data_IF_234581415545
#
_entry.id   IF_234581415545
#
_cell.length_a   1.000
_cell.length_b   1.000
_cell.length_c   1.000
_cell.angle_alpha   90.00
_cell.angle_beta   90.00
_cell.angle_gamma   90.00
#
_symmetry.space_group_name_H-M   'P 1'
#
loop_
_entity.id
_entity.type
_entity.pdbx_description
1 polymer ?
#
# COMPACT_ATOMS: atom_id res chain seq x y z
N UNK A 1 18.88 -1.89 37.61
CA UNK A 1 17.77 -2.03 37.69
C UNK A 1 16.79 -1.52 35.78
N UNK A 2 17.42 -1.88 34.62
CA UNK A 2 17.10 -1.34 33.46
C UNK A 2 15.68 -1.32 33.07
N UNK A 3 14.83 -0.58 33.40
CA UNK A 3 13.37 -0.42 32.64
C UNK A 3 13.37 -0.21 31.33
N UNK A 4 13.18 -1.99 31.16
CA UNK A 4 12.90 -1.71 29.65
C UNK A 4 11.33 -0.66 29.24
N UNK A 5 11.60 0.09 28.49
CA UNK A 5 10.23 0.71 28.04
C UNK A 5 9.92 0.41 26.65
N UNK A 6 9.01 -0.49 26.76
CA UNK A 6 8.11 -0.95 25.45
C UNK A 6 8.14 0.11 24.92
N UNK A 7 8.91 0.33 23.65
CA UNK A 7 8.43 1.36 22.69
C UNK A 7 6.80 0.75 22.42
N UNK A 8 5.83 1.49 21.45
CA UNK A 8 4.68 1.71 21.36
C UNK A 8 4.80 1.10 20.02
N UNK A 9 4.79 -0.63 20.17
CA UNK A 9 4.17 -1.03 18.87
C UNK A 9 2.84 -0.37 17.82
N UNK A 10 3.52 0.03 16.78
CA UNK A 10 2.75 0.15 15.39
C UNK A 10 1.07 -0.03 15.79
N UNK A 11 0.86 -1.25 16.26
CA UNK A 11 -0.62 -1.48 16.26
C UNK A 11 -1.32 -1.21 17.25
N UNK A 12 -0.69 -0.42 18.59
CA UNK A 12 -0.98 0.79 19.70
C UNK A 12 -1.07 2.01 19.45
N UNK A 13 -1.01 2.53 17.92
CA UNK A 13 -1.09 3.37 17.28
C UNK A 13 -2.14 3.75 16.62
N UNK A 14 -2.34 2.52 15.95
CA UNK A 14 -3.68 2.53 14.99
C UNK A 14 -4.76 1.76 15.61
N UNK A 15 -5.60 2.52 15.02
CA UNK A 15 -7.61 1.88 15.40
C UNK A 15 -7.58 0.92 14.23
N UNK A 16 -7.45 -0.37 14.21
CA UNK A 16 -8.25 -1.05 13.30
C UNK A 16 -9.32 -1.22 13.78
N UNK A 17 -10.37 -1.95 12.70
CA UNK A 17 -10.44 -1.08 11.26
C UNK A 17 -10.11 -0.14 11.13
N UNK A 18 -9.13 0.39 9.87
CA UNK A 18 -9.21 2.11 9.50
C UNK A 18 -9.11 1.91 8.14
N UNK A 19 -9.36 3.32 7.77
CA UNK A 19 -9.32 3.77 6.00
C UNK A 19 -7.76 3.95 5.92
N UNK A 20 -7.22 2.99 5.17
CA UNK A 20 -5.59 3.14 5.22
C UNK A 20 -4.98 3.28 3.59
N UNK A 21 -4.55 4.46 3.25
CA UNK A 21 -4.23 4.84 1.11
C UNK A 21 -2.83 4.31 1.16
N UNK A 22 -2.66 3.39 0.60
CA UNK A 22 -1.73 3.25 -0.35
C UNK A 22 -1.02 3.59 -1.75
N UNK A 23 0.09 4.23 -0.89
CA UNK A 23 0.36 4.87 -2.41
C UNK A 23 1.65 4.49 -3.14
N UNK A 24 1.28 3.63 -4.58
CA UNK A 24 2.57 3.23 -5.05
C UNK A 24 2.62 4.01 -6.60
N UNK A 25 4.31 4.08 -7.07
CA UNK A 25 4.76 4.28 -7.89
C UNK A 25 5.71 3.52 -8.66
N UNK A 26 5.50 3.72 -10.19
CA UNK A 26 6.05 2.94 -10.72
C UNK A 26 6.23 3.21 -12.42
N UNK A 27 6.18 2.98 -13.50
CA UNK A 27 6.17 3.18 -14.76
C UNK A 27 4.48 3.25 -14.96
N UNK A 28 4.38 4.41 -15.88
CA UNK A 28 3.34 4.80 -16.43
C UNK A 28 3.03 3.34 -17.67
N UNK A 29 2.62 2.01 -16.95
CA UNK A 29 2.36 0.90 -17.54
C UNK A 29 0.75 0.65 -17.08
N UNK A 30 0.16 -0.11 -18.39
CA UNK A 30 -1.46 -0.68 -17.71
C UNK A 30 -1.06 -2.09 -17.15
N UNK A 31 0.12 -2.97 -16.95
CA UNK A 31 0.36 -4.14 -16.11
C UNK A 31 0.59 -3.34 -14.88
N UNK A 32 0.91 -2.46 -14.39
CA UNK A 32 1.42 -1.85 -13.10
C UNK A 32 -0.26 -1.79 -12.40
N UNK A 33 -0.89 -0.90 -13.02
CA UNK A 33 -2.46 -1.19 -12.53
C UNK A 33 -3.11 -2.48 -12.04
N UNK A 34 -3.01 -3.34 -13.28
CA UNK A 34 -3.57 -5.03 -12.87
C UNK A 34 -2.80 -6.09 -11.88
N UNK A 35 -1.44 -5.43 -11.90
CA UNK A 35 -0.84 -6.58 -10.79
C UNK A 35 -0.90 -6.00 -9.50
N UNK A 36 -0.63 -4.55 -9.24
CA UNK A 36 -1.09 -3.82 -8.26
C UNK A 36 -2.24 -4.21 -7.32
N UNK A 37 -3.28 -3.97 -7.80
CA UNK A 37 -4.57 -4.52 -7.54
C UNK A 37 -5.13 -5.83 -7.27
N UNK A 38 -4.15 -6.92 -8.35
CA UNK A 38 -4.32 -8.36 -7.71
C UNK A 38 -3.65 -8.69 -6.20
N UNK A 39 -2.02 -7.46 -6.20
CA UNK A 39 -1.75 -7.90 -5.04
C UNK A 39 -2.60 -7.15 -3.84
N UNK A 40 -2.94 -6.15 -3.94
CA UNK A 40 -3.64 -5.78 -2.53
C UNK A 40 -4.92 -6.31 -2.19
N UNK A 41 -5.68 -6.86 -3.37
CA UNK A 41 -6.76 -7.76 -3.10
C UNK A 41 -6.57 -9.07 -2.13
N UNK A 42 -5.97 -9.75 -2.89
CA UNK A 42 -5.35 -10.76 -2.57
C UNK A 42 -5.11 -10.81 -0.44
N UNK A 43 -5.02 -9.83 -0.11
CA UNK A 43 -4.20 -9.69 1.48
C UNK A 43 -5.78 -8.48 2.05
N UNK A 44 -6.37 -7.43 1.22
CA UNK A 44 -7.38 -6.84 2.06
C UNK A 44 -8.81 -7.28 1.00
N UNK A 45 -8.89 -7.81 0.64
CA UNK A 45 -10.15 -8.42 -0.75
C UNK A 45 -10.60 -7.44 -1.38
N UNK A 46 -12.10 -7.89 -2.36
CA UNK A 46 -11.99 -7.00 -2.85
C UNK A 46 -11.72 -5.30 -3.04
N UNK A 47 -11.49 -4.53 -4.38
CA UNK A 47 -11.17 -3.61 -4.13
C UNK A 47 -11.84 -2.84 -4.92
N UNK A 48 -13.16 -1.78 -5.16
CA UNK A 48 -13.69 -1.51 -6.19
C UNK A 48 -12.87 -0.13 -6.51
N UNK A 49 -13.17 0.23 -7.73
CA UNK A 49 -12.34 1.22 -8.96
C UNK A 49 -12.30 2.32 -8.04
N UNK A 50 -13.58 3.18 -7.66
CA UNK A 50 -13.65 4.31 -7.09
C UNK A 50 -12.57 4.72 -5.63
N UNK A 51 -11.75 3.56 -5.12
CA UNK A 51 -11.19 3.18 -4.52
C UNK A 51 -9.61 3.55 -4.63
N UNK A 52 -9.36 3.25 -6.02
CA UNK A 52 -8.44 3.94 -6.80
C UNK A 52 -8.37 5.07 -7.96
N UNK A 53 -6.99 5.62 -6.90
CA UNK A 53 -7.08 7.25 -8.28
C UNK A 53 -5.46 7.25 -8.78
N UNK A 54 -5.50 7.35 -9.98
CA UNK A 54 -4.26 7.59 -10.83
C UNK A 54 -3.62 8.80 -10.89
N UNK A 55 -2.95 8.99 -10.70
CA UNK A 55 -1.81 10.65 -11.27
C UNK A 55 -0.65 10.67 -12.30
N UNK A 56 -0.56 10.77 -13.35
CA UNK A 56 0.37 10.90 -14.55
C UNK A 56 1.20 12.17 -13.93
N UNK A 57 2.03 11.79 -13.91
CA UNK A 57 3.39 12.42 -13.59
C UNK A 57 3.55 13.16 -14.79
N UNK A 58 3.94 14.69 -14.48
CA UNK A 58 4.29 15.51 -15.49
C UNK A 58 5.33 15.53 -16.25
N UNK A 59 6.54 14.24 -16.73
CA UNK A 59 7.04 14.50 -17.94
C UNK A 59 6.68 12.88 -18.16
N UNK A 60 5.95 12.15 -17.84
CA UNK A 60 4.92 11.77 -18.67
C UNK A 60 5.62 10.11 -17.94
N UNK A 61 6.93 9.85 -17.58
CA UNK A 61 7.65 8.33 -17.71
C UNK A 61 7.09 7.80 -16.24
N UNK A 62 6.29 8.57 -15.50
CA UNK A 62 6.09 7.95 -13.80
C UNK A 62 4.61 7.90 -13.92
N UNK A 63 3.87 6.88 -13.07
CA UNK A 63 2.75 7.13 -12.70
C UNK A 63 2.51 6.81 -11.12
N UNK A 64 1.51 7.63 -10.19
CA UNK A 64 1.23 7.32 -9.16
C UNK A 64 -0.28 6.78 -8.93
N UNK A 65 -0.24 5.76 -8.14
CA UNK A 65 -1.78 5.06 -8.02
C UNK A 65 -1.53 5.65 -6.35
N UNK A 66 -3.25 5.60 -5.46
CA UNK A 66 -3.33 5.92 -4.77
C UNK A 66 -4.63 4.63 -4.20
N UNK A 67 -4.66 3.59 -3.51
CA UNK A 67 -5.56 2.35 -3.74
C UNK A 67 -5.89 3.00 -2.00
N UNK A 68 -6.87 2.88 -1.60
CA UNK A 68 -7.81 3.25 -0.10
C UNK A 68 -8.18 1.77 0.50
N UNK A 69 -8.02 0.99 1.47
CA UNK A 69 -8.04 -0.54 1.84
C UNK A 69 -8.73 -0.22 2.69
N UNK A 70 -9.03 -1.33 3.77
CA UNK A 70 -9.49 -1.41 5.08
C UNK A 70 -8.54 -2.19 5.41
N UNK A 71 -7.42 -1.16 6.50
CA UNK A 71 -6.54 -1.83 7.29
C UNK A 71 -6.77 -2.58 8.06
N UNK A 72 -6.95 -3.81 8.60
CA UNK A 72 -7.48 -4.60 9.66
C UNK A 72 -6.32 -4.94 10.97
N UNK A 73 -4.96 -5.01 10.86
CA UNK A 73 -4.00 -4.98 11.20
C UNK A 73 -2.45 -4.72 10.49
N UNK A 74 -1.28 -4.09 11.41
CA UNK A 74 -0.41 -3.91 10.93
C UNK A 74 0.40 -4.89 10.35
N UNK A 75 0.65 -6.09 10.42
CA UNK A 75 1.14 -7.11 9.81
C UNK A 75 0.17 -7.09 8.26
N UNK A 76 -1.08 -6.86 7.91
CA UNK A 76 -1.43 -7.21 6.49
C UNK A 76 -0.98 -6.13 5.73
N UNK A 77 -0.40 -4.30 6.33
CA UNK A 77 0.02 -3.75 5.72
C UNK A 77 1.48 -3.90 5.17
N UNK A 78 2.19 -4.55 6.22
CA UNK A 78 3.44 -5.04 6.08
C UNK A 78 3.40 -5.82 4.75
N UNK A 79 2.48 -6.89 5.16
CA UNK A 79 2.36 -8.03 3.50
C UNK A 79 2.35 -7.51 2.45
N UNK A 80 1.40 -6.82 2.64
CA UNK A 80 0.90 -5.55 1.28
C UNK A 80 2.22 -5.18 1.08
N UNK A 81 2.67 -4.06 1.91
CA UNK A 81 4.14 -3.45 1.94
C UNK A 81 5.45 -4.05 1.29
N UNK A 82 5.35 -5.15 1.62
CA UNK A 82 6.75 -6.41 1.08
C UNK A 82 6.52 -6.94 -0.17
N UNK A 83 5.06 -7.35 -0.33
CA UNK A 83 4.60 -8.11 -2.02
C UNK A 83 4.86 -6.91 -2.75
N UNK A 84 5.00 -5.69 -2.39
CA UNK A 84 4.51 -4.34 -3.63
C UNK A 84 6.26 -3.86 -3.75
N UNK A 85 6.95 -4.01 -3.01
CA UNK A 85 8.30 -3.68 -2.93
C UNK A 85 9.13 -4.39 -3.76
N UNK A 86 8.93 -5.72 -3.57
CA UNK A 86 9.32 -6.95 -4.09
C UNK A 86 9.14 -7.12 -5.55
N UNK A 87 7.66 -6.01 -5.81
CA UNK A 87 7.51 -6.43 -7.80
C UNK A 87 8.21 -5.39 -8.26
N UNK A 88 8.90 -6.30 -9.59
CA UNK A 88 9.76 -4.92 -10.59
C UNK A 88 9.07 -4.15 -11.18
N UNK A 89 7.70 -3.99 -11.10
CA UNK A 89 7.19 -2.33 -12.00
C UNK A 89 6.72 -1.86 -11.12
N UNK A 90 7.40 -2.12 -9.66
CA UNK A 90 7.07 -1.00 -8.60
C UNK A 90 7.95 -0.33 -8.45
N UNK A 91 8.34 0.81 -8.42
CA UNK A 91 9.37 2.30 -8.16
C UNK A 91 9.72 2.27 -6.64
N UNK A 92 8.38 2.49 -5.79
CA UNK A 92 8.18 3.24 -4.84
C UNK A 92 7.03 3.25 -4.06
N UNK A 93 6.83 3.27 -2.92
CA UNK A 93 5.81 2.98 -1.89
C UNK A 93 5.90 4.37 -0.78
N UNK A 94 4.99 4.79 -1.25
CA UNK A 94 4.97 6.13 -0.12
C UNK A 94 3.72 6.18 1.21
#
# INVERSE_FOLDING_TARGET
MNKLNPKPTAEAIFNFPCDYPIKVMGKDCQALHTEMCAIIERHAGEIHPHRISSKKSTKGNYISYTVRIVATSVSQLDLINKELQDHPLVAYIL
#
